data_IF_206558926024
#
_entry.id   IF_206558926024
#
_cell.length_a   1.000
_cell.length_b   1.000
_cell.length_c   1.000
_cell.angle_alpha   90.00
_cell.angle_beta   90.00
_cell.angle_gamma   90.00
#
_symmetry.space_group_name_H-M   'P 1'
#
loop_
_entity.id
_entity.type
_entity.pdbx_description
1 polymer ?
#
# COMPACT_ATOMS: atom_id res chain seq x y z
N UNK A 1 -29.12 -14.38 -5.99
CA UNK A 1 -28.51 -15.89 -6.33
C UNK A 1 -27.04 -15.57 -5.91
N UNK A 2 -26.55 -15.64 -4.65
CA UNK A 2 -24.87 -15.55 -4.52
C UNK A 2 -24.22 -16.93 -4.72
N UNK A 3 -23.25 -17.18 -6.12
CA UNK A 3 -22.60 -18.00 -5.41
C UNK A 3 -21.47 -17.77 -4.66
N UNK A 4 -21.05 -18.79 -3.90
CA UNK A 4 -19.71 -18.87 -2.94
C UNK A 4 -18.78 -19.75 -4.06
N UNK A 5 -17.52 -18.94 -4.14
CA UNK A 5 -16.19 -19.39 -4.85
C UNK A 5 -16.03 -20.56 -3.30
N UNK A 6 -15.78 -21.33 -3.25
CA UNK A 6 -15.08 -22.55 -2.86
C UNK A 6 -13.71 -22.50 -2.81
N UNK A 7 -13.37 -22.59 -1.40
CA UNK A 7 -11.53 -22.48 -1.19
C UNK A 7 -11.63 -24.17 -1.70
N UNK A 8 -11.02 -24.60 -2.40
CA UNK A 8 -10.38 -25.88 -2.70
C UNK A 8 -9.31 -26.15 -1.88
N UNK A 9 -9.25 -26.51 -0.62
CA UNK A 9 -8.41 -27.09 0.12
C UNK A 9 -7.69 -28.59 -0.22
N UNK A 10 -6.68 -28.31 -1.34
CA UNK A 10 -5.94 -29.40 -2.07
C UNK A 10 -4.76 -29.95 -1.86
N UNK A 11 -4.55 -30.82 -1.01
CA UNK A 11 -3.31 -31.54 -0.15
C UNK A 11 -2.91 -32.73 -1.68
N UNK A 12 -2.40 -32.49 -2.38
CA UNK A 12 -1.40 -33.23 -3.57
C UNK A 12 -0.17 -32.73 -3.87
N UNK A 13 0.41 -33.93 -3.51
CA UNK A 13 1.83 -34.52 -3.83
C UNK A 13 1.85 -34.39 -5.50
N UNK A 14 2.54 -33.22 -5.81
CA UNK A 14 2.98 -33.12 -7.25
C UNK A 14 4.57 -32.60 -7.14
N UNK A 15 5.11 -33.28 -6.97
CA UNK A 15 6.95 -33.05 -7.57
C UNK A 15 6.98 -32.06 -8.73
N UNK A 16 7.04 -30.72 -9.22
CA UNK A 16 7.62 -30.28 -9.64
C UNK A 16 7.78 -28.63 -9.18
N UNK A 17 9.17 -28.60 -9.39
CA UNK A 17 10.19 -27.87 -8.57
C UNK A 17 9.76 -26.81 -9.72
N UNK A 18 8.51 -26.04 -9.35
CA UNK A 18 8.43 -24.56 -9.89
C UNK A 18 9.50 -24.34 -9.13
N UNK A 19 10.39 -23.24 -9.64
CA UNK A 19 11.38 -22.40 -9.33
C UNK A 19 10.63 -21.29 -8.58
N UNK A 20 10.29 -21.26 -7.54
CA UNK A 20 9.48 -20.58 -6.55
C UNK A 20 10.31 -19.19 -6.49
N UNK A 21 9.54 -18.02 -7.69
CA UNK A 21 10.49 -16.94 -7.86
C UNK A 21 9.81 -16.23 -6.56
N UNK A 22 11.31 -15.29 -5.83
CA UNK A 22 10.69 -14.88 -4.38
C UNK A 22 10.07 -13.73 -4.64
N UNK A 23 8.81 -13.38 -3.85
CA UNK A 23 8.20 -12.39 -4.15
C UNK A 23 8.77 -11.04 -3.83
N UNK A 24 8.62 -10.47 -5.02
CA UNK A 24 9.10 -8.60 -5.03
C UNK A 24 8.08 -7.63 -5.07
N UNK A 25 8.75 -6.68 -4.72
CA UNK A 25 8.33 -4.89 -4.34
C UNK A 25 8.45 -4.19 -5.31
N UNK A 26 7.91 -3.38 -5.78
CA UNK A 26 8.33 -1.85 -6.32
C UNK A 26 8.93 -1.25 -5.73
N UNK A 27 10.58 -0.59 -5.94
CA UNK A 27 11.46 0.49 -5.27
C UNK A 27 12.18 1.32 -6.41
N UNK A 28 11.01 2.34 -6.10
CA UNK A 28 11.51 3.56 -6.22
C UNK A 28 10.61 4.75 -6.05
N UNK A 29 11.05 5.76 -6.41
CA UNK A 29 10.61 7.14 -6.12
C UNK A 29 10.12 8.10 -7.43
N UNK A 30 8.99 7.84 -7.86
CA UNK A 30 8.53 9.21 -8.79
C UNK A 30 8.53 10.71 -8.45
N UNK A 31 9.01 11.71 -9.04
CA UNK A 31 8.79 12.66 -8.27
C UNK A 31 8.39 14.10 -8.70
N UNK A 32 7.49 13.40 -10.11
CA UNK A 32 6.52 14.08 -10.67
C UNK A 32 6.94 15.20 -11.28
N UNK A 33 5.93 16.17 -11.91
CA UNK A 33 6.39 17.06 -13.27
C UNK A 33 7.54 18.36 -12.71
N UNK A 34 7.42 18.53 -11.60
CA UNK A 34 7.80 20.05 -10.75
C UNK A 34 9.69 19.50 -10.90
N UNK A 35 9.80 18.37 -11.04
CA UNK A 35 11.46 17.75 -11.61
C UNK A 35 11.94 17.62 -12.32
N UNK A 36 13.16 17.75 -13.02
CA UNK A 36 13.72 17.74 -14.28
C UNK A 36 14.99 16.82 -14.02
N UNK A 37 15.29 16.82 -15.51
CA UNK A 37 16.73 15.44 -15.25
C UNK A 37 17.87 15.94 -14.49
N UNK A 38 17.96 17.30 -14.66
CA UNK A 38 18.98 17.91 -13.91
C UNK A 38 19.18 18.48 -12.77
N UNK A 39 17.97 18.20 -12.08
CA UNK A 39 17.48 18.72 -10.72
C UNK A 39 18.42 17.14 -9.85
N UNK A 40 18.75 18.13 -9.00
CA UNK A 40 19.87 17.21 -7.98
C UNK A 40 19.53 17.06 -6.77
N UNK A 41 18.89 15.88 -7.01
CA UNK A 41 17.81 15.20 -6.12
C UNK A 41 18.93 14.71 -4.50
N UNK A 42 18.77 15.67 -3.87
CA UNK A 42 19.44 15.12 -2.42
C UNK A 42 18.44 14.87 -1.15
N UNK A 43 18.29 13.75 -0.67
CA UNK A 43 17.52 13.42 0.11
C UNK A 43 17.55 13.85 1.49
N UNK A 44 18.20 14.27 1.57
CA UNK A 44 19.12 14.91 2.67
C UNK A 44 18.96 16.65 3.16
N UNK A 45 18.36 17.06 2.01
CA UNK A 45 17.50 18.58 2.12
C UNK A 45 16.13 18.47 2.91
N UNK A 46 15.60 19.14 3.20
CA UNK A 46 14.54 19.84 4.26
C UNK A 46 13.09 19.52 3.51
N UNK A 47 13.28 19.89 1.90
CA UNK A 47 12.62 19.62 0.63
C UNK A 47 11.63 18.09 1.00
N UNK A 48 12.60 17.05 0.88
CA UNK A 48 12.24 15.63 1.25
C UNK A 48 12.04 14.80 2.41
N UNK A 49 12.42 15.91 3.57
CA UNK A 49 12.07 15.19 4.95
C UNK A 49 10.99 14.64 5.37
N UNK A 50 9.71 14.71 4.55
CA UNK A 50 8.41 14.33 5.41
C UNK A 50 8.23 12.85 4.12
N UNK A 51 8.90 13.04 2.85
CA UNK A 51 8.74 12.24 1.27
C UNK A 51 9.75 10.91 1.83
N UNK A 52 9.40 10.31 1.57
CA UNK A 52 10.13 8.96 1.08
C UNK A 52 11.04 9.15 -0.07
N UNK A 53 12.44 9.30 -0.24
CA UNK A 53 12.80 9.31 -0.48
C UNK A 53 13.94 8.20 -1.49
N UNK A 54 13.31 7.40 -2.26
CA UNK A 54 14.26 5.99 -2.35
C UNK A 54 14.47 6.17 -4.31
N UNK A 55 15.60 5.48 -3.87
CA UNK A 55 15.82 5.75 -5.36
C UNK A 55 16.04 3.83 -6.19
N UNK A 56 15.67 4.15 -7.21
CA UNK A 56 16.33 4.84 -8.14
C UNK A 56 14.74 6.07 -8.33
N UNK A 57 15.47 7.32 -9.01
CA UNK A 57 14.08 8.14 -9.40
C UNK A 57 13.43 8.11 -10.79
N UNK A 58 12.57 7.91 -10.85
CA UNK A 58 11.81 8.41 -12.02
C UNK A 58 11.32 9.52 -12.09
N UNK A 59 11.78 10.43 -13.02
CA UNK A 59 11.56 11.54 -13.57
C UNK A 59 10.66 11.98 -15.14
N UNK A 60 9.57 12.30 -14.41
CA UNK A 60 8.51 12.22 -15.77
C UNK A 60 7.21 13.40 -15.59
N UNK A 61 6.35 13.76 -16.43
CA UNK A 61 5.45 14.60 -15.99
C UNK A 61 4.85 14.14 -15.19
N UNK A 62 4.06 12.52 -16.03
CA UNK A 62 3.06 11.29 -16.26
C UNK A 62 3.24 10.70 -15.01
N UNK A 63 2.60 10.18 -14.36
CA UNK A 63 3.30 8.89 -13.09
C UNK A 63 3.11 7.49 -14.16
N UNK A 64 4.28 7.12 -13.96
CA UNK A 64 5.24 6.09 -14.99
C UNK A 64 4.24 4.67 -14.97
N UNK A 65 4.12 4.24 -16.15
CA UNK A 65 3.41 3.06 -16.55
C UNK A 65 3.91 1.77 -15.41
N UNK A 66 3.83 1.34 -14.65
CA UNK A 66 3.67 0.30 -13.72
C UNK A 66 4.29 -1.07 -14.33
N UNK A 67 3.31 -1.17 -15.56
CA UNK A 67 3.00 -2.68 -16.07
C UNK A 67 4.54 -2.76 -17.11
N UNK A 68 4.76 -1.29 -17.76
CA UNK A 68 5.88 -1.16 -18.71
C UNK A 68 7.07 -1.43 -17.78
N UNK A 69 6.77 -0.70 -16.65
CA UNK A 69 8.39 -1.02 -15.60
C UNK A 69 8.45 -2.93 -15.56
N UNK A 70 7.35 -3.28 -15.35
CA UNK A 70 7.73 -4.83 -15.13
C UNK A 70 7.92 -5.67 -16.14
N UNK A 71 7.85 -5.19 -17.64
CA UNK A 71 7.92 -6.05 -18.39
C UNK A 71 9.56 -5.17 -18.65
N UNK A 72 9.80 -3.94 -19.18
CA UNK A 72 10.91 -3.43 -19.66
C UNK A 72 12.09 -3.16 -18.55
N UNK A 73 12.18 -2.84 -17.38
CA UNK A 73 12.73 -2.20 -16.80
C UNK A 73 13.95 -3.69 -15.68
N UNK A 74 15.29 -3.56 -15.55
CA UNK A 74 15.92 -4.04 -14.84
C UNK A 74 15.59 -4.72 -13.40
N UNK A 75 15.21 -5.75 -13.06
CA UNK A 75 14.84 -6.70 -11.93
C UNK A 75 15.58 -5.95 -11.01
N UNK A 76 16.66 -5.84 -10.99
CA UNK A 76 17.98 -5.87 -9.48
C UNK A 76 17.95 -4.16 -9.58
N UNK A 77 17.28 -3.31 -9.51
CA UNK A 77 17.86 -1.94 -9.47
C UNK A 77 15.95 -1.44 -9.15
N UNK A 78 14.96 -1.68 -10.09
CA UNK A 78 13.68 -1.31 -9.27
C UNK A 78 12.43 -2.18 -8.53
N UNK A 79 13.18 -2.74 -8.27
CA UNK A 79 12.03 -3.86 -6.95
C UNK A 79 13.57 -4.05 -6.00
N UNK A 80 12.60 -4.81 -5.17
CA UNK A 80 13.06 -5.38 -3.39
C UNK A 80 12.69 -7.38 -3.29
N UNK A 81 13.09 -7.58 -2.42
CA UNK A 81 12.94 -8.55 -2.32
C UNK A 81 11.92 -8.71 -1.10
N UNK A 82 10.73 -9.21 -1.34
CA UNK A 82 10.04 -9.53 0.05
C UNK A 82 9.90 -10.14 1.25
N UNK A 83 10.67 -9.82 2.31
CA UNK A 83 11.00 -10.44 2.93
C UNK A 83 9.81 -10.84 4.15
N UNK A 84 9.75 -11.83 5.21
CA UNK A 84 8.75 -12.25 5.70
C UNK A 84 8.56 -10.95 6.90
N UNK A 85 7.25 -10.56 7.00
CA UNK A 85 6.74 -9.26 8.02
C UNK A 85 6.78 -8.21 7.20
N UNK A 86 7.63 -8.18 6.04
CA UNK A 86 7.26 -7.02 5.05
C UNK A 86 5.89 -7.16 4.51
N UNK A 87 5.80 -5.73 3.74
CA UNK A 87 4.30 -5.19 2.72
C UNK A 87 5.19 -4.54 1.44
N UNK A 88 4.69 -4.68 -0.08
CA UNK A 88 4.25 -3.66 -0.79
C UNK A 88 4.08 -2.27 -0.69
N UNK A 89 4.85 -1.00 -0.24
CA UNK A 89 4.55 0.01 0.01
C UNK A 89 4.24 0.56 -0.95
N UNK A 90 2.71 1.47 -1.46
CA UNK A 90 2.89 2.63 -2.51
C UNK A 90 2.51 4.09 -1.43
N UNK A 91 3.27 5.42 -1.12
CA UNK A 91 3.13 6.05 -0.83
C UNK A 91 2.98 7.37 -1.76
N UNK A 92 2.12 7.69 -1.85
CA UNK A 92 1.18 8.78 -2.83
C UNK A 92 1.04 10.09 -2.18
N UNK A 93 1.42 11.12 -2.74
CA UNK A 93 1.48 12.96 -2.47
C UNK A 93 0.46 13.15 -3.09
N UNK A 94 -0.64 13.58 -2.55
CA UNK A 94 -1.81 14.36 -3.71
C UNK A 94 -2.20 15.56 -3.12
N UNK A 95 -2.35 16.68 -4.14
CA UNK A 95 -2.41 18.13 -4.04
C UNK A 95 -3.62 18.69 -4.22
N UNK A 96 -4.66 19.07 -4.57
CA UNK A 96 -5.63 19.50 -5.00
C UNK A 96 -6.73 18.51 -6.15
N UNK A 97 -6.65 17.23 -5.74
CA UNK A 97 -7.12 16.11 -6.28
C UNK A 97 -5.99 15.10 -7.55
N UNK A 98 -4.80 15.89 -7.67
CA UNK A 98 -3.65 15.55 -8.00
C UNK A 98 -2.97 14.67 -8.06
N UNK A 99 -2.01 13.71 -8.49
CA UNK A 99 -1.18 12.94 -7.73
C UNK A 99 -0.15 13.94 -8.37
N UNK A 100 0.63 14.07 -7.13
CA UNK A 100 2.19 14.65 -7.20
C UNK A 100 3.75 14.20 -7.59
N UNK A 101 3.73 12.91 -6.64
CA UNK A 101 4.49 12.36 -6.38
C UNK A 101 3.83 10.74 -5.89
N UNK A 102 4.90 9.92 -5.90
CA UNK A 102 4.72 8.48 -5.50
C UNK A 102 6.04 8.04 -5.13
N UNK A 103 6.13 7.26 -4.13
CA UNK A 103 7.03 5.95 -3.86
C UNK A 103 6.96 4.79 -3.29
N UNK A 104 7.44 4.24 -4.60
CA UNK A 104 7.06 2.16 -4.23
C UNK A 104 8.32 1.84 -3.15
N UNK A 105 7.94 1.01 -2.46
CA UNK A 105 9.14 0.21 -1.76
C UNK A 105 8.44 -0.71 -0.60
N UNK A 106 10.08 -1.84 -0.44
CA UNK A 106 9.47 -2.94 0.86
C UNK A 106 9.56 -1.91 1.79
N UNK A 107 8.52 -2.16 2.84
CA UNK A 107 8.61 -2.01 4.27
C UNK A 107 7.50 -2.44 5.13
N UNK A 108 6.87 -2.19 6.32
CA UNK A 108 6.01 -2.29 7.22
C UNK A 108 5.41 -0.76 7.40
N UNK A 109 4.02 -1.14 7.31
CA UNK A 109 3.27 -0.84 7.92
C UNK A 109 2.57 -0.91 9.51
N UNK A 110 2.71 0.06 10.52
CA UNK A 110 2.63 -0.52 11.83
C UNK A 110 1.02 0.97 12.30
N UNK A 111 -0.10 0.20 12.80
CA UNK A 111 -0.58 0.53 13.44
C UNK A 111 -1.01 0.11 14.98
N UNK A 112 -0.60 1.37 15.82
CA UNK A 112 -0.46 1.20 17.39
C UNK A 112 0.46 1.13 17.42
N UNK A 113 1.22 -0.21 18.71
CA UNK A 113 2.35 0.16 18.88
C UNK A 113 2.67 -1.57 18.45
N UNK A 114 1.83 -2.31 17.93
CA UNK A 114 2.32 -3.85 17.41
C UNK A 114 1.93 -4.76 16.40
N UNK A 115 0.89 -4.10 15.96
CA UNK A 115 0.40 -4.32 14.51
C UNK A 115 1.26 -4.62 13.13
N UNK A 116 1.43 -5.17 12.51
CA UNK A 116 1.83 -4.80 11.30
C UNK A 116 0.74 -4.99 10.60
N UNK A 117 0.62 -4.50 9.47
CA UNK A 117 -0.43 -4.66 8.47
C UNK A 117 -0.24 -4.80 7.24
N UNK A 118 -0.20 -5.91 6.72
CA UNK A 118 -0.10 -6.57 5.88
C UNK A 118 -0.30 -6.21 4.32
N UNK A 119 -2.05 -5.71 3.99
CA UNK A 119 -2.66 -5.09 3.49
C UNK A 119 -3.68 -4.28 3.97
N UNK A 120 -3.61 -2.75 2.93
CA UNK A 120 -4.62 -1.72 3.52
C UNK A 120 -4.07 -0.49 3.44
N UNK A 121 -5.04 0.69 2.97
CA UNK A 121 -4.68 1.62 2.82
C UNK A 121 -5.01 2.34 3.45
N UNK A 122 -4.22 3.89 4.07
CA UNK A 122 -3.94 4.97 4.80
C UNK A 122 -4.63 6.16 4.65
N UNK A 123 -4.60 7.05 4.98
CA UNK A 123 -4.69 8.98 4.57
C UNK A 123 -4.56 9.46 5.73
N UNK A 124 -3.82 10.58 5.69
CA UNK A 124 -3.50 11.88 6.05
C UNK A 124 -3.61 12.99 5.69
N UNK A 125 -4.25 13.76 6.02
CA UNK A 125 -4.24 15.70 5.78
C UNK A 125 -3.63 16.11 6.36
N UNK A 126 -2.45 16.97 5.83
CA UNK A 126 -1.16 17.66 5.78
C UNK A 126 -1.42 19.11 5.27
N UNK A 127 -1.32 20.19 5.88
CA UNK A 127 -1.32 21.21 4.70
C UNK A 127 -2.16 21.39 3.66
N UNK A 128 -3.34 20.76 3.74
CA UNK A 128 -4.05 20.90 2.06
C UNK A 128 -3.46 20.07 1.50
N UNK A 129 -2.42 19.35 1.50
CA UNK A 129 -2.17 17.54 1.28
C UNK A 129 -2.62 16.87 1.49
N UNK A 130 -2.91 15.72 0.33
CA UNK A 130 -3.61 14.37 1.32
C UNK A 130 -2.60 13.16 1.24
N UNK A 131 -1.83 12.88 1.83
CA UNK A 131 -0.95 11.81 1.96
C UNK A 131 -1.68 10.28 2.06
N UNK A 132 -1.21 9.52 1.17
CA UNK A 132 -1.76 7.96 1.06
C UNK A 132 -0.40 7.41 1.22
N UNK A 133 -0.78 6.23 1.96
CA UNK A 133 -0.08 4.68 1.99
C UNK A 133 -0.54 3.94 2.37
N UNK A 134 -0.38 3.31 1.06
CA UNK A 134 -1.07 1.87 0.87
C UNK A 134 -0.20 0.64 1.21
N UNK A 135 -0.18 -0.43 1.78
CA UNK A 135 0.16 -1.68 1.96
C UNK A 135 -0.18 -2.85 0.97
N UNK A 136 0.75 -3.79 0.39
CA UNK A 136 -0.57 -4.68 0.50
C UNK A 136 1.20 -5.83 -0.27
N UNK A 137 0.62 -7.15 -0.07
CA UNK A 137 1.34 -8.26 0.05
C UNK A 137 1.23 -8.98 -1.80
N UNK A 138 2.79 -9.10 -2.04
CA UNK A 138 3.14 -9.87 -3.71
C UNK A 138 3.40 -11.40 -3.24
N UNK A 139 2.57 -11.33 -4.35
CA UNK A 139 2.84 -12.76 -4.87
C UNK A 139 4.54 -13.50 -5.40
N UNK A 140 4.72 -14.66 -5.46
CA UNK A 140 6.11 -15.28 -6.05
C UNK A 140 5.97 -15.57 -7.39
N UNK A 141 5.02 -15.25 -8.20
CA UNK A 141 4.11 -15.88 -9.41
C UNK A 141 3.96 -14.78 -10.44
N UNK A 142 3.79 -13.65 -10.29
CA UNK A 142 3.75 -12.67 -11.01
C UNK A 142 4.33 -10.65 -10.89
N UNK A 143 3.88 -9.99 -11.59
CA UNK A 143 3.83 -8.13 -11.10
C UNK A 143 3.85 -8.13 -9.30
N UNK A 144 4.48 -7.01 -8.96
CA UNK A 144 4.29 -7.13 -7.71
C UNK A 144 2.40 -6.24 -7.35
N UNK A 145 2.51 -6.68 -6.64
CA UNK A 145 0.76 -5.53 -5.96
C UNK A 145 1.28 -4.13 -5.83
N UNK A 146 0.43 -3.42 -6.90
CA UNK A 146 0.63 -1.94 -7.17
C UNK A 146 -0.62 -1.36 -6.50
N UNK A 147 -1.99 -1.74 -5.31
CA UNK A 147 -2.69 -1.06 -5.16
C UNK A 147 -2.82 -2.02 -3.89
N UNK A 148 -3.90 -1.62 -3.14
CA UNK A 148 -3.94 -2.20 -2.25
C UNK A 148 -5.76 -1.63 -1.88
N UNK A 149 -6.56 -2.53 -1.56
CA UNK A 149 -8.02 -2.08 -1.37
C UNK A 149 -8.41 -1.04 -0.48
N UNK A 150 -8.36 0.67 -0.72
CA UNK A 150 -9.08 1.53 -0.04
C UNK A 150 -10.19 1.06 1.46
N UNK A 151 -9.96 0.75 2.13
CA UNK A 151 -11.45 1.13 3.06
C UNK A 151 -11.55 1.73 3.37
N UNK A 152 -12.12 2.63 3.08
CA UNK A 152 -12.97 3.87 3.67
C UNK A 152 -14.06 2.96 4.86
N UNK A 153 -13.11 3.44 5.78
CA UNK A 153 -13.86 2.94 7.18
C UNK A 153 -14.76 4.46 7.11
N UNK A 154 -15.86 4.40 6.47
CA UNK A 154 -17.32 5.41 6.77
C UNK A 154 -17.48 4.93 8.48
N UNK A 155 -17.18 6.45 8.99
CA UNK A 155 -17.33 6.68 10.36
C UNK A 155 -18.86 6.29 10.72
N UNK A 156 -19.32 5.13 10.11
CA UNK A 156 -20.87 5.11 10.50
C UNK A 156 -21.47 4.34 11.12
N UNK A 157 -20.57 2.58 11.34
CA UNK A 157 -20.63 1.83 11.95
C UNK A 157 -19.80 1.55 13.52
N UNK A 158 -19.81 3.12 13.88
CA UNK A 158 -19.87 2.64 15.71
C UNK A 158 -20.97 3.40 16.73
N UNK A 159 -21.90 3.47 16.47
CA UNK A 159 -23.05 3.67 17.12
C UNK A 159 -24.18 2.98 16.96
N UNK A 160 -24.27 1.55 17.50
CA UNK A 160 -25.21 1.08 17.38
C UNK A 160 -25.27 -0.37 18.49
N UNK A 161 -24.44 -0.08 19.87
CA UNK A 161 -24.08 -0.90 20.43
C UNK A 161 -23.99 -0.38 22.14
N UNK A 162 -24.48 0.88 22.14
CA UNK A 162 -25.40 1.22 23.46
C UNK A 162 -26.67 1.41 24.03
N UNK A 163 -27.54 1.20 23.20
CA UNK A 163 -28.96 1.32 23.00
C UNK A 163 -29.64 0.19 23.68
N UNK A 164 -28.72 -1.14 24.23
CA UNK A 164 -29.35 -2.10 24.62
C UNK A 164 -29.13 -2.51 26.45
N UNK A 165 -28.36 -1.27 26.76
CA UNK A 165 -28.27 -1.05 28.18
C UNK A 165 -29.47 -0.72 29.33
N UNK A 166 -30.25 0.07 28.62
CA UNK A 166 -31.30 0.97 29.29
C UNK A 166 -32.78 0.23 29.11
N UNK A 167 -33.21 -0.68 28.76
CA UNK A 167 -33.82 -1.74 28.67
C UNK A 167 -34.76 -2.30 30.29
N UNK A 168 -33.21 -2.57 30.81
CA UNK A 168 -33.64 -3.78 31.90
C UNK A 168 -34.21 -2.91 32.98
N UNK A 169 -34.20 -1.86 33.30
CA UNK A 169 -34.54 -1.25 34.60
C UNK A 169 -36.50 -0.76 34.86
N UNK A 170 -37.02 -0.94 33.54
CA UNK A 170 -38.27 -0.63 33.77
C UNK A 170 -39.62 -1.83 33.69
N UNK A 171 -39.18 -3.18 34.06
CA UNK A 171 -39.89 -3.98 34.80
C UNK A 171 -40.31 -4.24 35.94
N UNK A 172 -40.90 -2.85 36.77
CA UNK A 172 -41.78 -3.73 38.20
C UNK A 172 -42.82 -3.51 37.83
N UNK A 173 -43.93 -4.47 38.00
CA UNK A 173 -45.10 -4.11 38.53
C UNK A 173 -45.33 -4.22 39.74
N UNK A 174 -46.27 -3.26 40.32
CA UNK A 174 -47.18 -4.03 41.93
C UNK A 174 -47.22 -5.21 41.99
#
# INVERSE_FOLDING_TARGET
MFMPLRCVTGLGHLNNLAKREEPKCFRFSWLGPTFDNNTNINCSSTAYKEIPCIEPFEISVKPPNITHMWINENRSEFYCLLRAGYSCIKYTYNFNGAVVNSTHFCGKVIEGTAHAIPTGCFTQKVGGHIIEACACRSNGFGMPCNLSIRHTYSTAIITLLLLSVNAASYLRPY
#
